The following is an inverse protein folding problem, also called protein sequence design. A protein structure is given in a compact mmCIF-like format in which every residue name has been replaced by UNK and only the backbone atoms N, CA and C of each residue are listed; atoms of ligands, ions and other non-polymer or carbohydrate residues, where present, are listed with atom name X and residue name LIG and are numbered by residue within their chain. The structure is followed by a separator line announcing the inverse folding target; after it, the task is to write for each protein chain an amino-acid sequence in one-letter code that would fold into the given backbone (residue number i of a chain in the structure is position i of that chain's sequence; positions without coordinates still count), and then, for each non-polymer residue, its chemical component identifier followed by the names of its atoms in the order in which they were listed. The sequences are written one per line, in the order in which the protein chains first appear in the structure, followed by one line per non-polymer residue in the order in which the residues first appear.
data_IF_990078981450
#
_entry.id   IF_990078981450
#
_cell.length_a   1.000
_cell.length_b   1.000
_cell.length_c   1.000
_cell.angle_alpha   90.00
_cell.angle_beta   90.00
_cell.angle_gamma   90.00
#
_symmetry.space_group_name_H-M   'P 1'
#
loop_
_entity.id
_entity.type
_entity.pdbx_description
1 polymer ?
#
# COMPACT_ATOMS: atom_id res chain seq x y z
N UNK A 1 -9.82 -2.76 -2.17
CA UNK A 1 -8.06 -4.04 -2.75
C UNK A 1 -7.37 -3.12 -1.24
N UNK A 2 -5.94 -3.39 -1.72
CA UNK A 2 -4.93 -3.24 -0.28
C UNK A 2 -3.66 -2.42 -0.90
N UNK A 3 -3.42 -1.60 -1.15
CA UNK A 3 -1.91 -0.58 -1.31
C UNK A 3 -0.88 -0.89 -0.51
N UNK A 4 0.48 -1.42 -0.41
CA UNK A 4 1.30 -1.38 0.60
C UNK A 4 2.30 -0.85 -0.10
N UNK A 5 2.37 0.62 0.97
CA UNK A 5 4.45 1.24 0.63
C UNK A 5 5.31 0.81 1.73
N UNK A 6 5.80 0.27 1.16
CA UNK A 6 7.44 -0.14 2.21
C UNK A 6 7.97 0.76 1.91
N UNK A 7 8.76 1.61 2.84
CA UNK A 7 9.99 2.35 2.86
C UNK A 7 11.00 1.69 4.16
N UNK A 8 12.08 1.66 3.24
CA UNK A 8 13.22 1.94 3.54
C UNK A 8 14.26 3.21 4.11
N UNK A 9 14.16 2.76 5.70
CA UNK A 9 14.99 4.57 5.82
C UNK A 9 16.47 4.01 6.38
N UNK A 10 17.08 4.83 5.98
CA UNK A 10 18.81 4.20 6.35
C UNK A 10 18.79 5.44 7.45
N UNK A 11 20.05 4.15 7.74
CA UNK A 11 20.62 5.07 9.41
C UNK A 11 21.51 6.14 9.06
N UNK A 12 21.19 7.40 9.84
CA UNK A 12 22.22 8.24 9.78
C UNK A 12 23.51 8.92 10.45
N UNK A 13 24.86 7.51 9.77
CA UNK A 13 25.91 6.68 10.22
C UNK A 13 27.05 8.42 10.47
N UNK A 14 26.80 9.19 10.34
CA UNK A 14 27.35 10.60 11.17
C UNK A 14 26.53 10.73 12.66
N UNK A 15 25.58 9.97 12.75
CA UNK A 15 25.25 9.98 14.17
C UNK A 15 24.85 8.89 15.13
N UNK A 16 25.82 8.08 14.58
CA UNK A 16 25.88 6.57 14.97
C UNK A 16 25.30 5.71 14.64
N UNK A 17 24.05 6.06 13.91
CA UNK A 17 23.34 4.85 13.25
C UNK A 17 23.11 3.87 11.94
N UNK A 18 24.60 2.61 12.21
CA UNK A 18 24.64 1.90 11.35
C UNK A 18 23.25 1.34 10.69
N UNK A 19 22.17 1.02 11.39
CA UNK A 19 21.72 0.27 10.72
C UNK A 19 20.36 0.88 10.40
N UNK A 20 19.80 0.20 9.34
CA UNK A 20 18.16 0.51 8.21
C UNK A 20 17.20 0.32 9.41
N UNK A 21 16.29 1.43 8.89
CA UNK A 21 14.86 1.03 9.56
C UNK A 21 14.06 0.89 8.21
N UNK A 22 13.07 -0.47 8.57
CA UNK A 22 11.52 -0.77 7.76
C UNK A 22 10.58 -0.09 8.14
N UNK A 23 9.58 0.38 7.49
CA UNK A 23 8.54 0.89 7.92
C UNK A 23 7.39 0.59 6.37
N UNK A 24 6.34 0.21 7.26
CA UNK A 24 5.21 -0.43 5.95
C UNK A 24 4.07 0.59 6.43
N UNK A 25 3.16 0.77 5.41
CA UNK A 25 2.24 1.96 5.46
C UNK A 25 0.69 1.37 4.39
N UNK A 26 -0.20 0.94 5.24
CA UNK A 26 -1.32 -0.24 4.31
C UNK A 26 -2.19 0.37 3.87
N UNK A 27 -2.74 1.05 3.05
CA UNK A 27 -3.85 1.85 2.37
C UNK A 27 -4.90 1.17 2.01
N UNK A 28 -5.80 1.06 1.96
CA UNK A 28 -7.31 0.77 1.17
C UNK A 28 -6.90 1.53 -0.10
N UNK A 29 -7.30 0.59 -1.29
CA UNK A 29 -7.04 1.40 -2.39
C UNK A 29 -8.23 0.92 -3.23
N UNK A 30 -8.64 1.73 -3.99
CA UNK A 30 -9.95 1.81 -5.07
C UNK A 30 -9.43 0.80 -6.37
N UNK A 31 -10.46 0.14 -6.76
CA UNK A 31 -10.12 -0.78 -7.99
C UNK A 31 -10.51 0.14 -9.40
N UNK A 32 -10.87 1.37 -9.19
CA UNK A 32 -11.12 1.85 -10.23
C UNK A 32 -9.87 2.76 -10.82
N UNK A 33 -8.98 3.24 -9.56
CA UNK A 33 -7.97 3.82 -9.56
C UNK A 33 -6.58 2.46 -9.87
N UNK A 34 -7.09 1.54 -9.97
CA UNK A 34 -6.06 0.63 -10.71
C UNK A 34 -6.14 0.16 -11.99
N UNK A 35 -4.73 0.57 -12.64
CA UNK A 35 -4.43 -0.24 -14.01
C UNK A 35 -3.51 -1.62 -14.10
N UNK A 36 -4.05 -2.74 -14.23
CA UNK A 36 -3.06 -4.10 -14.55
C UNK A 36 -2.31 -3.74 -15.45
N UNK A 37 -1.09 -4.56 -15.01
CA UNK A 37 0.11 -4.87 -15.92
C UNK A 37 -0.57 -5.56 -16.92
N UNK A 38 -1.89 -6.48 -16.91
CA UNK A 38 -2.33 -6.78 -18.34
C UNK A 38 -3.16 -5.68 -19.67
N UNK A 39 -3.92 -5.00 -18.61
CA UNK A 39 -4.43 -3.84 -19.31
C UNK A 39 -3.16 -3.10 -20.00
N UNK A 40 -2.26 -2.19 -19.50
CA UNK A 40 -1.07 -2.15 -20.06
C UNK A 40 -0.32 -2.69 -21.31
N UNK A 41 0.05 -3.90 -20.90
CA UNK A 41 0.42 -4.88 -21.88
C UNK A 41 -0.52 -4.91 -23.26
N UNK A 42 -1.72 -5.21 -23.20
CA UNK A 42 -2.80 -5.26 -24.11
C UNK A 42 -2.62 -3.99 -24.79
N UNK A 43 -2.90 -2.92 -24.16
CA UNK A 43 -2.72 -1.67 -25.16
C UNK A 43 -0.94 -1.42 -25.70
N UNK A 44 0.32 -1.75 -25.12
CA UNK A 44 1.22 -2.00 -25.75
C UNK A 44 1.38 -2.47 -27.04
N UNK A 45 0.94 -4.43 -26.75
CA UNK A 45 0.52 -5.09 -28.03
C UNK A 45 -0.20 -4.51 -29.37
N UNK A 46 -1.48 -3.83 -29.27
CA UNK A 46 -1.66 -3.05 -30.60
C UNK A 46 -0.82 -1.48 -30.33
N UNK A 47 -0.20 -1.11 -29.50
CA UNK A 47 0.12 0.19 -30.23
C UNK A 47 1.62 0.58 -28.79
N UNK A 48 3.07 -0.56 -29.69
CA UNK A 48 4.29 -0.20 -28.80
C UNK A 48 4.60 1.12 -27.85
N UNK A 49 4.21 2.17 -28.89
CA UNK A 49 4.50 3.59 -28.67
C UNK A 49 3.79 4.16 -27.74
N UNK A 50 2.50 3.67 -27.15
CA UNK A 50 1.48 4.41 -26.59
C UNK A 50 1.97 4.89 -24.89
N UNK A 51 1.54 5.61 -24.43
CA UNK A 51 2.10 5.82 -23.42
C UNK A 51 0.87 6.51 -22.61
N UNK A 52 0.27 6.03 -21.38
CA UNK A 52 -0.82 6.33 -20.50
C UNK A 52 -0.51 7.92 -20.32
N UNK A 53 -1.06 9.13 -19.82
CA UNK A 53 -0.78 9.74 -18.90
C UNK A 53 -1.92 10.00 -17.74
N UNK A 54 -1.52 10.73 -16.47
CA UNK A 54 -2.43 10.51 -15.62
C UNK A 54 -3.50 11.88 -16.59
N UNK A 55 -5.37 10.88 -16.01
CA UNK A 55 -6.24 12.13 -16.87
C UNK A 55 -6.15 13.47 -15.65
N UNK A 56 -6.02 13.05 -14.72
CA UNK A 56 -5.82 14.18 -13.60
C UNK A 56 -4.87 14.19 -12.71
N UNK A 57 -3.73 15.83 -12.63
CA UNK A 57 -3.00 15.51 -11.57
C UNK A 57 -3.23 16.05 -10.38
N UNK A 58 -3.37 15.28 -9.75
CA UNK A 58 -3.34 15.54 -8.00
C UNK A 58 -2.77 15.53 -6.86
N UNK A 59 -1.42 16.09 -7.61
CA UNK A 59 -0.04 16.80 -6.73
C UNK A 59 0.31 16.14 -5.55
N UNK A 60 0.57 16.73 -4.78
CA UNK A 60 0.92 16.03 -3.39
C UNK A 60 -0.03 15.68 -1.95
N UNK A 61 -0.65 14.89 -1.66
CA UNK A 61 -1.05 14.01 -0.79
C UNK A 61 -0.50 14.00 0.34
N UNK A 62 -1.11 14.36 1.96
CA UNK A 62 -0.45 13.83 2.82
C UNK A 62 -1.15 13.32 3.45
N UNK A 63 -0.89 12.06 3.99
CA UNK A 63 -1.12 10.90 5.00
C UNK A 63 -0.88 10.82 6.30
N UNK A 64 -1.63 10.97 7.32
CA UNK A 64 -1.43 10.74 8.77
C UNK A 64 -1.75 9.37 9.09
N UNK A 65 -1.03 8.29 9.80
CA UNK A 65 -0.82 7.25 10.01
C UNK A 65 -1.73 7.39 11.73
N UNK A 66 -2.82 6.89 11.89
CA UNK A 66 -3.28 7.08 13.57
C UNK A 66 -3.85 5.38 13.92
N UNK A 67 -3.14 4.20 13.21
CA UNK A 67 -3.15 3.04 13.92
C UNK A 67 -1.73 2.60 13.37
N UNK A 68 -1.16 1.24 14.41
CA UNK A 68 -0.22 0.07 14.40
C UNK A 68 -1.31 -0.92 13.38
N UNK A 69 -0.50 -1.87 12.82
CA UNK A 69 -1.25 -3.08 12.31
C UNK A 69 -0.31 -3.68 13.01
N UNK A 70 -1.06 -4.94 13.43
CA UNK A 70 -1.11 -6.46 14.08
C UNK A 70 -0.88 -7.54 12.93
N UNK A 71 0.56 -7.45 12.57
CA UNK A 71 0.89 -8.34 11.40
C UNK A 71 0.49 -9.69 12.20
N UNK A 72 0.25 -10.83 12.43
CA UNK A 72 -0.18 -11.88 12.73
C UNK A 72 -1.78 -12.12 12.54
N UNK A 73 -2.49 -10.90 12.78
CA UNK A 73 -3.66 -10.48 12.76
C UNK A 73 -4.23 -9.69 11.26
N UNK A 74 -3.30 -9.48 10.44
CA UNK A 74 -3.56 -8.53 8.94
C UNK A 74 -3.85 -9.23 7.92
N UNK A 75 -4.00 -10.40 8.01
CA UNK A 75 -4.93 -12.05 6.95
C UNK A 75 -6.40 -11.14 7.01
N UNK A 76 -7.02 -10.78 8.30
CA UNK A 76 -8.18 -10.54 7.92
C UNK A 76 -8.25 -9.15 6.64
N UNK A 77 -7.66 -8.55 6.39
CA UNK A 77 -6.90 -7.21 5.64
C UNK A 77 -7.02 -7.63 4.19
N UNK A 78 -5.46 -8.82 4.27
CA UNK A 78 -4.86 -9.13 2.88
C UNK A 78 -4.37 -10.80 3.74
N UNK A 79 -4.03 -11.84 2.82
CA UNK A 79 -3.01 -12.38 3.23
C UNK A 79 -1.57 -12.25 2.94
N UNK A 80 -1.16 -11.55 2.74
CA UNK A 80 -0.25 -11.06 1.54
C UNK A 80 0.69 -9.93 2.66
N UNK A 81 0.14 -9.12 4.20
CA UNK A 81 0.54 -8.01 4.18
C UNK A 81 2.34 -8.59 5.46
N UNK A 82 1.36 -9.72 5.94
CA UNK A 82 2.63 -10.71 6.99
C UNK A 82 3.77 -10.83 6.24
N UNK A 83 4.01 -11.36 4.97
CA UNK A 83 4.91 -11.59 3.88
C UNK A 83 5.65 -10.47 3.48
N UNK A 84 4.82 -9.19 3.15
CA UNK A 84 5.74 -7.93 2.56
C UNK A 84 5.94 -7.14 4.25
N UNK A 85 5.53 -7.38 5.19
CA UNK A 85 5.71 -6.05 6.25
C UNK A 85 6.65 -6.83 7.24
N UNK A 86 6.67 -8.38 6.94
CA UNK A 86 7.66 -9.00 7.98
C UNK A 86 9.13 -8.58 8.96
N UNK A 87 9.30 -7.54 7.61
CA UNK A 87 10.79 -6.77 8.73
C UNK A 87 10.65 -5.30 9.19
N UNK A 88 9.13 -4.53 8.89
CA UNK A 88 8.82 -3.98 9.05
C UNK A 88 8.21 -4.12 10.80
N UNK A 89 7.87 -5.63 11.02
CA UNK A 89 7.18 -5.91 12.98
C UNK A 89 6.48 -4.80 13.01
N UNK A 90 6.02 -4.49 14.23
CA UNK A 90 5.58 -2.80 14.86
C UNK A 90 5.56 -1.87 13.82
N UNK A 91 6.36 -1.34 13.41
CA UNK A 91 6.57 -0.29 12.08
C UNK A 91 5.71 -0.40 10.94
N UNK A 92 4.38 -0.98 11.43
CA UNK A 92 3.29 -1.10 9.97
C UNK A 92 2.42 -0.34 10.37
N UNK A 93 1.75 0.50 9.96
CA UNK A 93 0.96 1.28 10.07
C UNK A 93 -0.23 1.73 8.96
N UNK A 94 -1.72 1.65 9.53
CA UNK A 94 -3.01 2.39 8.67
C UNK A 94 -3.29 3.50 9.40
N UNK A 95 -4.57 3.85 8.59
CA UNK A 95 -5.61 4.92 8.53
C UNK A 95 -6.92 4.58 9.24
N UNK A 96 -7.42 5.08 10.28
CA UNK A 96 -8.79 4.58 10.32
C UNK A 96 -9.82 4.77 9.52
N UNK A 97 -9.60 5.73 8.30
CA UNK A 97 -10.59 5.66 7.46
C UNK A 97 -10.88 4.08 6.54
N UNK A 98 -9.11 4.00 6.52
CA UNK A 98 -9.02 2.14 5.72
C UNK A 98 -9.49 1.35 6.23
N UNK A 99 -9.74 1.44 7.53
CA UNK A 99 -10.29 0.36 8.46
C UNK A 99 -11.79 0.84 7.91
N UNK A 100 -12.69 1.08 7.90
CA UNK A 100 -13.87 1.36 8.04
C UNK A 100 -14.43 0.82 6.62
N UNK A 101 -13.06 1.13 5.73
CA UNK A 101 -13.53 0.61 4.26
C UNK A 101 -13.44 -0.44 4.19
N UNK A 102 -12.62 -1.37 4.56
CA UNK A 102 -12.12 -2.60 4.96
C UNK A 102 -13.63 -3.68 5.35
N UNK A 103 -14.11 -3.03 6.63
CA UNK A 103 -14.87 -3.59 7.59
C UNK A 103 -15.99 -3.43 6.76
N UNK A 104 -16.68 -2.58 6.02
CA UNK A 104 -17.48 -2.50 4.61
C UNK A 104 -17.45 -3.55 4.18
N UNK A 105 -16.65 -3.21 3.29
CA UNK A 105 -16.43 -4.36 2.19
C UNK A 105 -16.20 -5.92 2.63
N UNK A 106 -15.89 -6.51 3.72
CA UNK A 106 -16.44 -8.15 4.41
C UNK A 106 -17.99 -7.80 4.77
N UNK A 107 -18.65 -6.93 5.52
CA UNK A 107 -20.46 -6.35 5.35
C UNK A 107 -20.90 -7.23 4.38
N UNK A 108 -20.43 -6.55 3.19
CA UNK A 108 -21.08 -7.01 1.94
C UNK A 108 -20.64 -8.44 1.15
N UNK A 109 -19.60 -8.97 1.77
CA UNK A 109 -19.58 -10.47 1.54
C UNK A 109 -20.01 -11.36 2.07
N UNK A 110 -20.44 -10.76 3.58
CA UNK A 110 -21.38 -12.09 4.37
C UNK A 110 -22.73 -12.00 3.89
N UNK A 111 -23.30 -10.87 2.62
CA UNK A 111 -24.86 -10.95 2.19
C UNK A 111 -25.28 -11.71 0.76
#
# INVERSE_FOLDING_TARGET
EVQILKALILGEEERGQSQYQVVCFIFHFDKDSFISSDAMSKLRQKNPSTIRTPEEDLGRTNYTMDYTVVLPHSGLISPYISDLCAEAGEATYTRHVDLVLWAAAQELSMK
#
